data_IF_410300659407
#
_entry.id   IF_410300659407
#
_cell.length_a   1.000
_cell.length_b   1.000
_cell.length_c   1.000
_cell.angle_alpha   90.00
_cell.angle_beta   90.00
_cell.angle_gamma   90.00
#
_symmetry.space_group_name_H-M   'P 1'
#
loop_
_entity.id
_entity.type
_entity.pdbx_description
1 polymer ?
#
# COMPACT_ATOMS: atom_id res chain seq x y z
N UNK A 1 -15.44 -31.04 -14.11
CA UNK A 1 -13.77 -31.18 -14.37
C UNK A 1 -14.09 -30.50 -12.62
N UNK A 2 -12.75 -30.66 -11.67
CA UNK A 2 -12.56 -30.05 -10.83
C UNK A 2 -11.23 -29.02 -10.99
N UNK A 3 -11.43 -27.84 -11.13
CA UNK A 3 -10.14 -27.16 -11.20
C UNK A 3 -9.39 -27.22 -10.01
N UNK A 4 -8.15 -27.18 -10.23
CA UNK A 4 -7.11 -27.42 -9.41
C UNK A 4 -7.16 -25.68 -8.53
N UNK A 5 -7.44 -25.87 -6.84
CA UNK A 5 -7.04 -24.64 -6.20
C UNK A 5 -5.77 -24.16 -6.57
N UNK A 6 -5.73 -22.85 -7.14
CA UNK A 6 -4.54 -22.01 -6.82
C UNK A 6 -4.51 -21.26 -5.74
N UNK A 7 -3.15 -21.38 -5.12
CA UNK A 7 -2.63 -20.77 -4.26
C UNK A 7 -2.66 -19.38 -3.89
N UNK A 8 -3.38 -18.58 -3.11
CA UNK A 8 -3.39 -17.07 -3.25
C UNK A 8 -1.91 -16.75 -2.54
N UNK A 9 -1.25 -15.69 -3.14
CA UNK A 9 0.22 -14.90 -2.90
C UNK A 9 0.17 -13.78 -1.37
N UNK A 10 0.89 -13.99 -0.65
CA UNK A 10 0.73 -13.07 0.18
C UNK A 10 0.11 -11.78 -0.17
N UNK A 11 0.69 -11.02 -1.15
CA UNK A 11 0.49 -9.47 -1.48
C UNK A 11 -1.05 -9.54 -2.19
N UNK A 12 -1.05 -10.92 -3.27
CA UNK A 12 -2.57 -11.03 -3.51
C UNK A 12 -3.94 -11.32 -2.22
N UNK A 13 -2.97 -11.68 -1.23
CA UNK A 13 -4.14 -11.96 -0.02
C UNK A 13 -4.47 -10.52 0.70
N UNK A 14 -3.36 -9.53 0.68
CA UNK A 14 -3.30 -8.44 1.22
C UNK A 14 -4.71 -7.76 0.61
N UNK A 15 -4.13 -7.47 -0.74
CA UNK A 15 -4.68 -6.31 -1.57
C UNK A 15 -6.83 -7.02 -1.38
N UNK A 16 -7.00 -8.28 -1.49
CA UNK A 16 -7.96 -8.74 -1.35
C UNK A 16 -9.04 -8.58 -0.12
N UNK A 17 -8.04 -8.48 0.83
CA UNK A 17 -8.67 -8.58 1.82
C UNK A 17 -8.01 -6.68 2.50
N UNK A 18 -7.92 -5.59 1.64
CA UNK A 18 -7.13 -4.55 2.14
C UNK A 18 -6.45 -4.51 3.02
N UNK A 19 -5.49 -5.14 3.46
CA UNK A 19 -4.01 -5.49 4.80
C UNK A 19 -2.88 -4.56 3.89
N UNK A 20 -2.54 -4.31 4.53
CA UNK A 20 -0.60 -4.12 4.56
C UNK A 20 -0.67 -2.37 4.30
N UNK A 21 0.45 -2.80 3.17
CA UNK A 21 0.95 -0.47 3.18
C UNK A 21 0.07 -0.03 2.53
N UNK A 22 -1.43 -0.38 2.83
CA UNK A 22 -2.27 0.82 2.43
C UNK A 22 -2.62 2.01 3.45
N UNK A 23 -2.54 2.87 2.74
CA UNK A 23 -2.96 4.42 4.34
C UNK A 23 -3.97 3.72 5.06
N UNK A 24 -5.15 3.07 4.40
CA UNK A 24 -6.43 3.34 5.45
C UNK A 24 -5.95 2.39 6.27
N UNK A 25 -5.58 1.25 6.16
CA UNK A 25 -4.80 -0.13 7.10
C UNK A 25 -3.96 0.56 8.13
N UNK A 26 -2.66 0.73 7.47
CA UNK A 26 -2.10 1.53 8.52
C UNK A 26 -2.25 3.17 9.61
N UNK A 27 -2.95 3.23 8.84
CA UNK A 27 -3.76 4.23 9.78
C UNK A 27 -4.68 3.77 10.90
N UNK A 28 -5.80 3.30 10.26
CA UNK A 28 -6.98 2.48 11.44
C UNK A 28 -6.66 1.53 11.85
N UNK A 29 -5.79 0.68 11.43
CA UNK A 29 -5.58 -0.68 12.31
C UNK A 29 -4.38 -0.91 12.52
N UNK A 30 -3.09 -0.78 11.83
CA UNK A 30 -1.68 -0.84 12.48
C UNK A 30 -0.96 0.03 13.16
N UNK A 31 -1.75 1.05 13.00
CA UNK A 31 -1.14 2.56 13.68
C UNK A 31 -0.09 3.06 13.96
N UNK A 32 0.55 2.93 12.34
CA UNK A 32 1.55 3.26 11.71
C UNK A 32 1.85 4.81 10.81
N UNK A 33 0.71 4.84 10.95
CA UNK A 33 0.29 6.25 9.94
C UNK A 33 -0.79 7.14 10.03
N UNK A 34 -0.39 8.35 10.00
CA UNK A 34 -1.25 9.23 10.75
C UNK A 34 -2.28 9.75 10.04
N UNK A 35 -2.63 9.36 9.05
CA UNK A 35 -4.19 9.62 7.98
C UNK A 35 -4.19 8.35 7.13
N UNK A 36 -5.22 8.42 6.63
CA UNK A 36 -5.27 7.16 5.31
C UNK A 36 -4.93 7.83 3.87
N UNK A 37 -4.36 8.76 4.14
CA UNK A 37 -4.01 9.48 2.82
C UNK A 37 -3.24 8.76 1.75
N UNK A 38 -3.82 8.86 0.78
CA UNK A 38 -2.81 8.17 -0.71
C UNK A 38 -1.60 9.22 -0.76
N UNK A 39 -0.44 8.99 -0.14
CA UNK A 39 0.91 9.54 -0.64
C UNK A 39 1.28 9.64 -2.31
N UNK A 40 0.73 9.23 -2.38
CA UNK A 40 1.18 9.28 -4.42
C UNK A 40 -0.13 10.06 -5.03
N UNK A 41 -0.75 10.38 -4.39
CA UNK A 41 -2.09 11.31 -5.05
C UNK A 41 -3.16 12.35 -4.20
N UNK A 42 -2.72 12.53 -2.96
CA UNK A 42 -3.87 13.27 -1.87
C UNK A 42 -4.94 12.30 -2.01
N UNK A 43 -5.21 11.44 -2.63
CA UNK A 43 -6.91 11.04 -2.10
C UNK A 43 -7.09 10.39 -0.48
N UNK A 44 -7.76 10.92 -0.03
CA UNK A 44 -8.28 10.94 1.61
C UNK A 44 -8.36 9.17 1.65
N UNK A 45 -8.70 8.49 0.93
CA UNK A 45 -8.40 7.25 1.47
C UNK A 45 -7.59 6.18 0.39
N UNK A 46 -6.67 5.75 0.94
CA UNK A 46 -5.74 4.59 -0.02
C UNK A 46 -6.21 3.39 0.49
N UNK A 47 -7.17 2.86 -0.03
CA UNK A 47 -7.43 1.56 0.24
C UNK A 47 -7.62 0.38 -1.19
N UNK A 48 -7.02 -0.37 -0.91
CA UNK A 48 -6.72 -1.59 -1.62
C UNK A 48 -7.85 -1.31 -3.16
N UNK A 49 -9.21 -1.12 -2.84
CA UNK A 49 -10.09 -0.34 -4.11
C UNK A 49 -9.48 0.90 -4.76
N UNK A 50 -8.82 1.81 -4.03
CA UNK A 50 -8.73 2.92 -4.72
C UNK A 50 -7.29 2.82 -5.65
N UNK A 51 -6.30 1.83 -4.94
CA UNK A 51 -5.05 1.32 -6.28
C UNK A 51 -5.60 0.90 -7.09
N UNK A 52 -6.83 -0.26 -7.09
CA UNK A 52 -7.16 -1.05 -8.47
C UNK A 52 -8.00 -0.07 -9.29
N UNK A 53 -8.24 1.04 -8.57
CA UNK A 53 -9.52 1.44 -9.96
C UNK A 53 -8.81 2.90 -10.15
N UNK A 54 -8.36 3.63 -8.83
CA UNK A 54 -8.19 5.01 -9.05
C UNK A 54 -6.86 5.60 -9.21
N UNK A 55 -6.16 5.41 -8.09
CA UNK A 55 -5.14 6.05 -8.06
C UNK A 55 -3.78 6.39 -9.43
N UNK A 56 -3.85 7.49 -9.84
CA UNK A 56 -2.89 7.84 -11.21
C UNK A 56 -1.47 7.46 -11.21
N UNK A 57 -1.00 6.62 -10.29
CA UNK A 57 -0.04 5.94 -10.14
C UNK A 57 0.46 4.99 -10.66
N UNK A 58 -0.67 4.01 -10.68
CA UNK A 58 -1.28 2.36 -11.25
C UNK A 58 -1.62 2.71 -12.46
N UNK A 59 -2.10 3.99 -13.40
CA UNK A 59 -3.03 3.49 -14.01
C UNK A 59 -2.20 3.06 -15.43
N UNK A 60 -1.10 2.64 -15.74
CA UNK A 60 -0.35 1.75 -16.72
C UNK A 60 -0.48 0.50 -16.51
N UNK A 61 -0.26 -0.12 -15.23
CA UNK A 61 -0.44 -1.07 -14.53
C UNK A 61 -1.87 -1.81 -14.92
N UNK A 62 -3.04 -1.00 -14.03
CA UNK A 62 -4.55 -1.34 -14.48
C UNK A 62 -4.93 -1.28 -15.93
N UNK A 63 -4.73 -0.26 -16.72
CA UNK A 63 -4.77 -0.14 -18.04
C UNK A 63 -4.27 -2.23 -18.65
N UNK A 64 -3.06 -2.21 -18.45
CA UNK A 64 -2.45 -4.09 -18.23
C UNK A 64 -3.61 -4.86 -17.97
N UNK A 65 -3.68 -4.94 -16.94
CA UNK A 65 -4.73 -5.78 -15.74
C UNK A 65 -5.97 -5.60 -16.57
N UNK A 66 -6.75 -4.49 -17.19
CA UNK A 66 -8.05 -4.35 -17.57
C UNK A 66 -8.25 -5.13 -18.75
N UNK A 67 -6.83 -4.90 -19.65
CA UNK A 67 -7.17 -5.83 -21.13
C UNK A 67 -6.96 -6.94 -21.13
N UNK A 68 -7.06 -8.22 -20.12
CA UNK A 68 -6.43 -8.93 -19.90
C UNK A 68 -8.40 -9.22 -18.97
N UNK A 69 -8.46 -8.50 -17.69
CA UNK A 69 -9.57 -8.99 -17.02
C UNK A 69 -10.95 -9.36 -18.15
N UNK A 70 -10.88 -8.08 -18.25
CA UNK A 70 -11.97 -7.38 -19.36
C UNK A 70 -13.18 -6.90 -18.04
N UNK A 71 -13.58 -5.75 -18.40
CA UNK A 71 -14.63 -5.29 -17.84
C UNK A 71 -14.51 -4.29 -16.33
N UNK A 72 -14.63 -3.68 -15.44
CA UNK A 72 -13.98 -2.84 -14.10
C UNK A 72 -12.89 -3.94 -13.07
N UNK A 73 -12.32 -3.18 -12.61
CA UNK A 73 -11.81 -3.43 -11.78
C UNK A 73 -12.06 -3.84 -10.00
N UNK A 74 -13.66 -3.63 -9.83
CA UNK A 74 -14.47 -4.13 -8.72
C UNK A 74 -13.43 -5.25 -8.06
N UNK A 75 -13.49 -5.81 -6.80
CA UNK A 75 -13.31 -6.86 -6.11
C UNK A 75 -14.38 -8.14 -6.74
N UNK A 76 -15.16 -8.07 -6.62
CA UNK A 76 -16.47 -8.89 -6.96
C UNK A 76 -15.92 -9.23 -9.06
N UNK A 77 -15.76 -8.19 -9.63
CA UNK A 77 -15.53 -8.84 -10.85
C UNK A 77 -14.03 -8.99 -11.28
N UNK A 78 -13.16 -8.62 -10.69
CA UNK A 78 -11.64 -9.67 -10.30
C UNK A 78 -11.42 -10.74 -9.99
N UNK A 79 -12.31 -11.21 -8.72
CA UNK A 79 -12.66 -12.42 -8.12
C UNK A 79 -13.56 -13.35 -9.27
N UNK A 80 -14.70 -12.97 -10.27
CA UNK A 80 -15.15 -13.80 -11.17
C UNK A 80 -14.49 -13.56 -12.19
N UNK A 81 -13.24 -12.99 -12.66
CA UNK A 81 -12.19 -13.33 -14.24
C UNK A 81 -10.93 -14.25 -13.75
N UNK A 82 -10.72 -13.84 -12.25
CA UNK A 82 -9.49 -14.98 -11.40
C UNK A 82 -10.14 -16.74 -11.14
N UNK A 83 -11.23 -16.30 -11.23
CA UNK A 83 -12.29 -17.99 -11.44
C UNK A 83 -12.57 -18.67 -12.45
N UNK A 84 -12.13 -17.61 -13.40
CA UNK A 84 -13.14 -18.20 -14.83
C UNK A 84 -11.85 -18.44 -15.59
N UNK A 85 -10.75 -18.20 -15.70
CA UNK A 85 -9.23 -18.70 -16.34
C UNK A 85 -7.84 -18.79 -15.52
N UNK A 86 -6.97 -18.78 -16.40
CA UNK A 86 -5.73 -19.35 -16.24
C UNK A 86 -4.50 -17.89 -16.05
N UNK A 87 -5.35 -16.97 -17.05
CA UNK A 87 -4.50 -15.73 -17.59
C UNK A 87 -4.94 -14.76 -16.33
N UNK A 88 -6.16 -14.28 -16.62
CA UNK A 88 -7.07 -13.65 -15.40
C UNK A 88 -6.33 -13.96 -14.11
N UNK A 89 -5.87 -15.26 -13.63
CA UNK A 89 -5.18 -15.29 -12.11
C UNK A 89 -3.63 -14.55 -12.51
N UNK A 90 -3.04 -15.54 -13.34
CA UNK A 90 -2.09 -14.90 -13.59
C UNK A 90 -1.59 -13.42 -13.72
N UNK A 91 -2.25 -12.58 -14.32
CA UNK A 91 -2.29 -11.34 -14.54
C UNK A 91 -2.83 -10.38 -12.68
N UNK A 92 -3.54 -10.81 -12.45
CA UNK A 92 -3.97 -10.43 -10.98
C UNK A 92 -2.84 -10.82 -9.77
N UNK A 93 -2.33 -11.51 -10.09
CA UNK A 93 -1.41 -12.03 -9.06
C UNK A 93 -0.26 -11.36 -9.69
N UNK A 94 0.29 -11.15 -10.45
CA UNK A 94 1.56 -10.51 -11.36
C UNK A 94 1.30 -8.66 -11.21
N UNK A 95 0.15 -8.27 -10.99
CA UNK A 95 -0.70 -7.17 -10.84
C UNK A 95 -0.01 -6.54 -9.24
N UNK A 96 -0.87 -7.97 -8.21
CA UNK A 96 -0.55 -7.64 -6.79
C UNK A 96 0.79 -7.74 -6.87
N UNK A 97 1.77 -7.89 -6.89
CA UNK A 97 2.95 -8.32 -6.58
C UNK A 97 3.84 -7.06 -7.15
N UNK A 98 3.48 -6.68 -8.29
CA UNK A 98 3.95 -5.29 -8.87
C UNK A 98 3.80 -4.15 -7.78
N UNK A 99 2.60 -3.72 -7.68
CA UNK A 99 2.14 -2.76 -7.12
C UNK A 99 2.49 -2.91 -5.15
N UNK A 100 2.34 -4.24 -4.68
CA UNK A 100 2.50 -4.50 -3.07
C UNK A 100 3.95 -3.83 -3.03
N UNK A 101 4.97 -4.67 -3.68
CA UNK A 101 6.21 -4.12 -3.39
C UNK A 101 6.82 -2.97 -3.72
N UNK A 102 6.50 -2.01 -4.76
CA UNK A 102 6.59 -0.78 -4.58
C UNK A 102 5.86 -0.19 -3.72
N UNK A 103 4.76 -0.32 -2.94
CA UNK A 103 4.10 0.52 -1.76
C UNK A 103 4.82 0.21 -1.06
N UNK A 104 5.16 -0.90 -0.21
CA UNK A 104 5.90 -2.18 0.91
C UNK A 104 7.61 -1.13 0.52
N UNK A 105 7.83 -0.74 -0.53
CA UNK A 105 9.35 -0.29 -0.50
C UNK A 105 8.99 1.66 -0.08
N UNK A 106 7.84 2.06 -0.70
CA UNK A 106 7.96 3.37 -0.07
C UNK A 106 7.15 3.91 0.83
N UNK A 107 6.80 2.50 2.21
CA UNK A 107 5.95 2.68 3.42
C UNK A 107 7.87 2.70 4.33
N UNK A 108 8.43 1.64 4.26
CA UNK A 108 9.66 1.25 4.28
C UNK A 108 10.65 2.22 4.34
N UNK A 109 10.66 3.67 3.16
CA UNK A 109 11.29 4.80 3.30
C UNK A 109 11.00 5.86 3.90
N UNK A 110 9.58 6.08 3.73
CA UNK A 110 8.61 6.73 5.20
C UNK A 110 8.65 6.32 6.72
N UNK A 111 9.29 5.17 6.42
CA UNK A 111 9.58 4.67 7.87
C UNK A 111 10.92 4.94 8.88
N UNK A 112 12.07 4.21 7.78
CA UNK A 112 13.43 4.82 7.82
C UNK A 112 13.95 6.15 8.00
N UNK A 113 12.77 7.42 7.25
CA UNK A 113 12.67 9.12 7.24
C UNK A 113 11.99 9.29 8.21
N UNK A 114 11.08 8.70 9.14
CA UNK A 114 10.74 9.03 10.14
C UNK A 114 11.56 8.55 11.55
N UNK A 115 12.11 7.22 11.80
CA UNK A 115 13.48 6.99 12.96
C UNK A 115 14.30 7.81 12.55
N UNK A 116 14.95 8.68 11.52
CA UNK A 116 15.97 9.53 11.35
C UNK A 116 15.66 10.38 11.83
N UNK A 117 14.27 11.29 11.77
CA UNK A 117 14.17 12.75 11.99
C UNK A 117 13.78 12.60 13.77
N UNK A 118 13.20 11.44 14.19
CA UNK A 118 13.10 11.29 15.85
C UNK A 118 14.59 10.90 16.31
N UNK A 119 15.26 10.47 15.65
CA UNK A 119 16.84 10.24 16.43
C UNK A 119 17.60 12.26 16.18
N UNK A 120 16.95 12.80 15.06
CA UNK A 120 17.40 13.95 15.05
C UNK A 120 16.82 14.86 15.95
N UNK A 121 15.45 14.72 16.12
CA UNK A 121 14.73 15.43 17.25
C UNK A 121 15.50 15.38 18.66
N UNK A 122 16.14 14.36 18.87
CA UNK A 122 17.38 14.15 20.26
C UNK A 122 18.16 15.18 19.89
N UNK A 123 17.95 16.34 19.72
CA UNK A 123 18.87 17.85 19.81
C UNK A 123 17.81 18.99 20.26
N UNK A 124 17.86 19.76 21.11
CA UNK A 124 18.61 19.83 22.46
C UNK A 124 17.54 19.61 23.42
N UNK A 125 18.04 18.55 24.83
CA UNK A 125 17.33 18.41 25.41
C UNK A 125 17.43 19.52 26.11
N UNK A 126 16.10 20.17 27.41
CA UNK A 126 16.25 21.21 28.07
C UNK A 126 17.35 21.44 29.45
N UNK A 127 18.16 20.67 29.19
CA UNK A 127 19.04 20.39 30.57
C UNK A 127 19.76 21.62 29.77
N UNK A 128 20.34 21.41 28.90
CA UNK A 128 21.72 22.67 28.32
C UNK A 128 20.97 23.68 28.23
N UNK A 129 20.25 23.99 27.53
CA UNK A 129 19.25 25.35 27.81
C UNK A 129 19.46 26.23 29.04
N UNK A 130 19.26 25.11 30.04
CA UNK A 130 19.41 25.70 31.68
C UNK A 130 20.84 25.89 32.08
N UNK A 131 22.60 25.18 31.67
CA UNK A 131 23.25 25.51 31.77
C UNK A 131 23.75 26.95 31.09
N UNK A 132 23.15 27.14 29.80
CA UNK A 132 23.96 28.25 29.28
C UNK A 132 23.33 29.68 29.88
N UNK A 133 22.01 29.49 30.21
CA UNK A 133 21.51 30.61 30.70
C UNK A 133 21.76 31.01 31.98
N UNK A 134 22.69 30.10 33.00
CA UNK A 134 23.48 30.54 34.14
C UNK A 134 24.84 30.72 34.02
N UNK A 135 25.48 31.06 32.93
CA UNK A 135 26.51 31.31 32.60
C UNK A 135 26.67 33.00 31.96
N UNK A 136 25.62 33.89 32.36
CA UNK A 136 25.32 35.23 32.31
C UNK A 136 25.10 35.72 34.00
#
# INVERSE_FOLDING_TARGET
MRRKRKPLTFRLTQVLTGHGCFGDYLCRTAQREPTTECHDCGAAVDSAQHTLEVCPRWAVLRQGLTSVLGGDLSLPSIITAMLGDDESWKAMVSFCETVMSQKEADERRREEAADVASIRGRRMGVRRRRYLMRLQ
#
